data_IF_028045376410
#
_entry.id   IF_028045376410
#
_cell.length_a   1.000
_cell.length_b   1.000
_cell.length_c   1.000
_cell.angle_alpha   90.00
_cell.angle_beta   90.00
_cell.angle_gamma   90.00
#
_symmetry.space_group_name_H-M   'P 1'
#
loop_
_entity.id
_entity.type
_entity.pdbx_description
1 polymer ?
#
# COMPACT_ATOMS: atom_id res chain seq x y z
N UNK A 1 -23.74 -7.29 -3.47
CA UNK A 1 -22.41 -7.53 -3.64
C UNK A 1 -21.48 -7.13 -2.84
N UNK A 2 -20.29 -7.87 -2.53
CA UNK A 2 -19.05 -7.83 -1.73
C UNK A 2 -18.27 -7.35 -2.68
N UNK A 3 -16.99 -6.02 -2.83
CA UNK A 3 -16.02 -5.94 -3.37
C UNK A 3 -14.64 -6.68 -2.71
N UNK A 4 -14.23 -7.65 -2.82
CA UNK A 4 -13.03 -8.31 -2.16
C UNK A 4 -11.72 -8.25 -3.26
N UNK A 5 -12.20 -8.51 -4.13
CA UNK A 5 -11.71 -8.97 -5.61
C UNK A 5 -11.26 -7.31 -5.99
N UNK A 6 -9.66 -8.02 -6.13
CA UNK A 6 -8.70 -6.27 -6.95
C UNK A 6 -8.14 -6.99 -8.26
N UNK A 7 -7.82 -6.56 -9.39
CA UNK A 7 -7.56 -6.62 -10.57
C UNK A 7 -8.81 -7.58 -11.52
N UNK A 8 -8.10 -7.57 -12.88
CA UNK A 8 -8.82 -8.59 -14.01
C UNK A 8 -8.33 -9.61 -14.42
N UNK A 9 -6.79 -9.62 -14.67
CA UNK A 9 -6.71 -10.71 -15.11
C UNK A 9 -5.58 -11.77 -14.37
N UNK A 10 -4.78 -10.69 -13.39
CA UNK A 10 -4.41 -10.71 -12.36
C UNK A 10 -4.63 -10.34 -11.06
N UNK A 11 -5.70 -11.17 -10.91
CA UNK A 11 -6.50 -10.85 -9.71
C UNK A 11 -6.14 -11.68 -8.49
N UNK A 12 -6.57 -11.05 -7.23
CA UNK A 12 -6.70 -11.68 -6.00
C UNK A 12 -8.08 -11.23 -5.20
N UNK A 13 -8.31 -12.56 -4.09
CA UNK A 13 -9.69 -12.18 -3.47
C UNK A 13 -9.02 -11.79 -1.66
N UNK A 14 -8.72 -11.29 -1.14
CA UNK A 14 -8.87 -11.33 0.32
C UNK A 14 -9.52 -11.54 1.23
N UNK A 15 -9.25 -11.88 2.33
CA UNK A 15 -10.12 -12.60 3.20
C UNK A 15 -9.71 -12.82 4.56
N UNK A 16 -10.75 -12.71 5.74
CA UNK A 16 -10.11 -12.88 7.15
C UNK A 16 -10.26 -11.97 7.95
N UNK A 17 -10.44 -11.82 9.11
CA UNK A 17 -10.27 -10.49 10.45
C UNK A 17 -9.20 -10.41 11.14
N UNK A 18 -9.12 -9.48 11.54
CA UNK A 18 -7.97 -8.89 12.59
C UNK A 18 -7.71 -9.55 13.47
N UNK A 19 -8.87 -9.73 14.45
CA UNK A 19 -8.90 -11.14 15.48
C UNK A 19 -9.61 -12.60 15.04
N UNK A 20 -9.72 -12.57 14.11
CA UNK A 20 -9.70 -14.20 13.75
C UNK A 20 -9.28 -15.05 13.49
N UNK A 21 -9.10 -16.52 13.43
CA UNK A 21 -7.87 -16.78 13.23
C UNK A 21 -6.51 -16.88 12.35
N UNK A 22 -6.83 -15.95 11.30
CA UNK A 22 -6.13 -16.12 9.77
C UNK A 22 -6.61 -15.00 9.54
N UNK A 23 -5.60 -14.82 8.23
CA UNK A 23 -6.08 -13.82 7.16
C UNK A 23 -5.73 -14.32 6.02
N UNK A 24 -5.95 -14.68 4.94
CA UNK A 24 -5.27 -14.97 3.23
C UNK A 24 -5.74 -13.74 2.39
N UNK A 25 -5.28 -14.61 1.12
CA UNK A 25 -5.80 -14.44 -0.08
C UNK A 25 -5.56 -15.43 -1.46
N UNK A 26 -6.08 -15.21 -2.49
CA UNK A 26 -6.49 -15.88 -3.33
C UNK A 26 -6.29 -15.52 -4.34
N UNK A 27 -5.12 -15.91 -5.27
CA UNK A 27 -4.40 -14.95 -6.31
C UNK A 27 -4.60 -16.51 -7.45
N UNK A 28 -5.17 -15.34 -8.71
CA UNK A 28 -6.02 -15.98 -9.99
C UNK A 28 -4.79 -14.98 -11.25
N UNK A 29 -5.54 -15.92 -12.21
CA UNK A 29 -4.34 -15.43 -13.48
C UNK A 29 -3.03 -15.02 -13.77
N UNK A 30 -2.56 -16.09 -12.78
CA UNK A 30 -1.00 -16.13 -12.76
C UNK A 30 -0.68 -17.01 -14.24
N UNK A 31 0.57 -16.55 -14.65
CA UNK A 31 1.07 -17.35 -15.83
C UNK A 31 2.10 -18.40 -15.20
N UNK A 32 1.62 -19.87 -15.74
CA UNK A 32 2.21 -21.25 -15.76
C UNK A 32 4.01 -20.95 -15.92
N UNK A 33 4.27 -22.13 -15.18
CA UNK A 33 5.74 -21.68 -14.95
C UNK A 33 6.79 -21.08 -14.35
N UNK A 34 6.42 -19.90 -13.82
CA UNK A 34 7.24 -19.11 -13.58
C UNK A 34 7.90 -19.75 -12.03
N UNK A 35 9.01 -19.44 -11.96
CA UNK A 35 9.46 -20.07 -10.24
C UNK A 35 9.18 -18.92 -9.59
N UNK A 36 8.63 -19.19 -8.27
CA UNK A 36 8.48 -18.30 -7.49
C UNK A 36 8.97 -19.05 -5.36
N UNK A 37 9.74 -17.94 -5.23
CA UNK A 37 10.33 -18.18 -4.02
C UNK A 37 9.48 -17.43 -2.52
N UNK A 38 8.93 -18.27 -1.97
CA UNK A 38 8.32 -17.93 -0.73
C UNK A 38 9.16 -16.99 -0.10
N UNK A 39 10.64 -17.30 0.64
CA UNK A 39 11.01 -16.20 1.20
C UNK A 39 11.39 -14.91 0.90
N UNK A 40 11.15 -14.62 -0.63
CA UNK A 40 11.31 -13.11 -1.28
C UNK A 40 9.44 -12.76 -1.04
N UNK A 41 8.64 -13.42 -0.43
CA UNK A 41 7.52 -12.72 -0.62
C UNK A 41 7.53 -12.61 1.77
N UNK A 42 7.91 -13.43 1.69
CA UNK A 42 8.26 -13.41 3.48
C UNK A 42 9.22 -11.99 3.80
N UNK A 43 10.61 -11.87 3.22
CA UNK A 43 10.72 -10.50 3.06
C UNK A 43 10.33 -9.29 3.00
N UNK A 44 9.22 -8.85 2.05
CA UNK A 44 8.44 -8.48 1.56
C UNK A 44 7.09 -7.95 3.19
N UNK A 45 6.99 -8.99 3.58
CA UNK A 45 5.72 -9.24 4.49
C UNK A 45 6.73 -8.55 5.90
N UNK A 46 7.88 -9.32 6.25
CA UNK A 46 8.50 -8.76 6.94
C UNK A 46 8.96 -7.35 6.93
N UNK A 47 8.73 -6.42 6.03
CA UNK A 47 9.03 -4.72 5.86
C UNK A 47 7.78 -4.22 6.53
N UNK A 48 6.72 -5.17 6.16
CA UNK A 48 5.14 -4.31 6.54
C UNK A 48 4.70 -4.62 8.06
N UNK A 49 5.14 -5.73 8.45
CA UNK A 49 4.79 -6.27 10.07
C UNK A 49 4.48 -5.38 10.90
N UNK A 50 4.37 -5.02 12.26
CA UNK A 50 3.84 -4.30 13.68
C UNK A 50 5.26 -4.49 13.94
N UNK A 51 5.46 -4.28 15.26
CA UNK A 51 6.64 -4.07 16.05
C UNK A 51 8.31 -4.38 15.23
N UNK A 52 8.64 -3.62 14.23
CA UNK A 52 10.26 -3.77 13.16
C UNK A 52 10.87 -2.50 14.10
N UNK A 53 10.32 -1.72 14.72
CA UNK A 53 10.79 0.00 15.35
C UNK A 53 10.41 -0.08 16.49
N UNK A 54 11.32 1.14 17.14
CA UNK A 54 10.63 1.63 18.12
C UNK A 54 9.66 3.07 18.40
N UNK A 55 9.66 2.97 16.50
CA UNK A 55 8.82 3.94 16.26
C UNK A 55 7.57 3.05 15.45
N UNK A 56 7.03 1.88 15.85
CA UNK A 56 5.89 1.41 15.04
C UNK A 56 5.78 0.92 17.10
N UNK A 57 4.10 0.42 16.46
CA UNK A 57 3.90 -0.44 17.64
C UNK A 57 3.92 -1.52 18.39
N UNK A 58 3.88 -1.93 19.39
CA UNK A 58 4.32 -3.02 19.78
C UNK A 58 4.00 -4.89 19.85
N UNK A 59 2.92 -4.59 18.82
CA UNK A 59 2.45 -5.48 18.60
C UNK A 59 3.23 -6.49 17.42
N UNK A 60 3.51 -7.89 17.71
CA UNK A 60 4.43 -8.92 17.65
C UNK A 60 3.38 -9.97 16.64
N UNK A 61 3.46 -9.74 15.22
CA UNK A 61 3.20 -10.88 14.16
C UNK A 61 4.13 -11.50 13.47
N UNK A 62 4.75 -12.60 13.24
CA UNK A 62 5.55 -13.32 12.01
C UNK A 62 5.17 -13.10 11.16
N UNK A 63 4.02 -12.41 10.53
CA UNK A 63 3.22 -12.93 9.36
C UNK A 63 4.02 -13.77 8.54
N UNK A 64 4.02 -15.20 8.94
CA UNK A 64 4.36 -15.77 8.04
C UNK A 64 3.37 -16.60 7.04
N UNK A 65 4.17 -16.15 6.42
CA UNK A 65 3.12 -16.87 4.73
C UNK A 65 3.37 -18.56 4.64
N UNK A 66 1.91 -19.10 4.38
CA UNK A 66 2.06 -20.39 3.50
C UNK A 66 1.13 -20.65 2.69
N UNK A 67 2.21 -21.12 1.59
CA UNK A 67 1.15 -21.48 0.11
C UNK A 67 0.68 -22.60 0.14
N UNK A 68 -0.88 -22.78 -0.15
CA UNK A 68 -1.78 -24.17 -0.32
C UNK A 68 -1.94 -24.65 -1.55
N UNK A 69 -1.35 -23.78 -2.33
CA UNK A 69 -2.07 -24.23 -3.89
C UNK A 69 -1.38 -23.08 -4.94
N UNK A 70 -1.69 -23.99 -6.16
CA UNK A 70 -0.95 -23.22 -7.50
C UNK A 70 0.48 -23.36 -7.64
N UNK A 71 0.94 -24.06 -6.56
CA UNK A 71 2.66 -23.91 -6.77
C UNK A 71 3.00 -25.58 -7.09
N UNK A 72 4.15 -25.70 -7.98
CA UNK A 72 4.39 -27.07 -7.96
C UNK A 72 5.91 -26.82 -8.55
N UNK A 73 6.80 -27.76 -7.61
CA UNK A 73 8.20 -27.84 -7.76
C UNK A 73 8.73 -26.17 -7.69
N UNK A 74 8.20 -25.46 -6.98
CA UNK A 74 8.30 -24.38 -6.99
C UNK A 74 7.88 -23.17 -8.24
N UNK A 75 7.31 -23.91 -8.79
CA UNK A 75 6.86 -23.26 -10.12
C UNK A 75 5.41 -22.71 -9.83
N UNK A 76 4.84 -21.61 -10.55
CA UNK A 76 3.02 -21.48 -10.51
C UNK A 76 2.62 -22.77 -11.92
N UNK A 77 1.66 -22.97 -11.29
CA UNK A 77 0.52 -24.29 -12.28
C UNK A 77 -0.19 -23.40 -13.37
N UNK A 78 -0.73 -21.77 -12.72
CA UNK A 78 -1.55 -21.48 -14.17
C UNK A 78 -2.93 -21.83 -12.97
N UNK A 79 -2.84 -22.15 -11.97
CA UNK A 79 -4.23 -22.56 -11.19
C UNK A 79 -4.22 -21.31 -9.98
N UNK A 80 -5.28 -21.13 -9.47
CA UNK A 80 -5.15 -20.30 -8.14
C UNK A 80 -4.16 -20.53 -6.77
N UNK A 81 -3.43 -19.75 -6.60
CA UNK A 81 -2.76 -19.79 -5.96
C UNK A 81 -3.09 -19.33 -4.44
N UNK A 82 -3.27 -20.21 -3.56
CA UNK A 82 -3.90 -19.57 -1.85
C UNK A 82 -2.47 -19.54 -1.43
N UNK A 83 -2.71 -18.20 -0.47
CA UNK A 83 -1.74 -17.95 0.68
C UNK A 83 -2.96 -17.71 2.27
N UNK A 84 -2.08 -18.26 3.14
CA UNK A 84 -2.73 -17.63 4.44
C UNK A 84 -1.72 -17.39 5.49
N UNK A 85 -2.07 -16.93 6.39
CA UNK A 85 -1.32 -15.97 7.76
C UNK A 85 -1.96 -16.16 8.35
N UNK A 86 -1.20 -17.16 9.54
CA UNK A 86 -2.22 -16.88 11.24
C UNK A 86 -1.91 -16.15 11.90
N UNK A 87 -3.22 -15.74 12.51
CA UNK A 87 -3.02 -14.74 13.63
C UNK A 87 -2.79 -15.26 14.98
N UNK A 88 -1.42 -14.21 15.59
CA UNK A 88 -0.89 -15.04 16.72
C UNK A 88 -0.88 -14.16 17.78
N UNK A 89 -0.70 -12.49 17.99
CA UNK A 89 -1.01 -12.02 18.95
C UNK A 89 -2.42 -11.16 18.86
N UNK A 90 -3.35 -12.06 18.74
CA UNK A 90 -4.79 -11.16 19.27
C UNK A 90 -5.19 -11.09 20.76
N UNK A 91 -5.21 -9.88 21.34
CA UNK A 91 -5.40 -9.81 22.56
C UNK A 91 -7.07 -8.92 22.72
N UNK A 92 -7.69 -9.97 22.44
CA UNK A 92 -9.45 -9.18 22.48
C UNK A 92 -10.15 -8.51 23.32
N UNK A 93 -9.57 -8.62 24.64
CA UNK A 93 -9.64 -7.76 25.49
C UNK A 93 -9.23 -6.37 25.62
N UNK A 94 -8.08 -5.95 24.68
CA UNK A 94 -8.09 -4.58 24.70
C UNK A 94 -9.10 -3.93 24.26
N UNK A 95 -9.84 -4.28 23.65
CA UNK A 95 -11.05 -3.76 22.68
C UNK A 95 -12.30 -3.68 23.65
N UNK A 96 -12.75 -4.44 25.11
CA UNK A 96 -14.45 -4.18 25.75
C UNK A 96 -14.47 -2.76 25.46
N UNK A 97 -13.68 -1.83 26.25
CA UNK A 97 -14.06 -0.28 26.32
C UNK A 97 -14.60 0.28 25.44
N UNK A 98 -14.23 -0.19 23.93
CA UNK A 98 -14.80 -0.18 22.30
C UNK A 98 -16.15 -0.74 22.10
N UNK A 99 -16.68 -1.85 22.56
CA UNK A 99 -17.36 -2.88 21.73
C UNK A 99 -19.17 -1.89 21.90
N UNK A 100 -19.23 -1.27 22.51
CA UNK A 100 -20.31 -0.28 22.33
C UNK A 100 -20.28 1.53 21.88
N UNK A 101 -18.84 1.81 21.53
CA UNK A 101 -18.52 3.02 21.01
C UNK A 101 -18.09 3.05 19.93
N UNK A 102 -18.28 4.00 19.30
CA UNK A 102 -17.90 4.08 17.58
C UNK A 102 -16.19 5.35 17.78
N UNK A 103 -15.33 4.64 17.78
CA UNK A 103 -14.28 5.87 17.73
C UNK A 103 -13.79 6.82 16.38
N UNK A 104 -13.84 8.12 17.05
CA UNK A 104 -14.11 9.36 15.41
C UNK A 104 -13.09 8.74 14.74
N UNK A 105 -13.62 9.11 13.49
CA UNK A 105 -12.19 8.93 12.27
C UNK A 105 -12.27 7.53 12.13
N UNK A 106 -12.63 5.83 12.83
CA UNK A 106 -12.59 4.92 12.48
C UNK A 106 -13.87 4.87 11.97
N UNK A 107 -13.50 3.52 10.72
CA UNK A 107 -14.59 2.66 10.34
C UNK A 107 -16.16 2.41 11.07
N UNK A 108 -15.74 2.32 12.67
CA UNK A 108 -16.66 1.49 13.70
C UNK A 108 -18.14 1.88 12.97
N UNK A 109 -18.38 3.03 12.90
CA UNK A 109 -19.55 4.23 12.87
C UNK A 109 -20.61 3.18 11.34
N UNK A 110 -19.54 3.44 10.19
CA UNK A 110 -20.19 3.25 9.17
C UNK A 110 -19.89 2.02 8.31
N UNK A 111 -19.31 0.97 9.15
CA UNK A 111 -19.42 -0.49 8.68
C UNK A 111 -20.72 -1.19 9.97
N UNK A 112 -20.42 -0.44 11.17
CA UNK A 112 -22.07 -0.99 11.55
C UNK A 112 -23.23 -0.32 11.09
N UNK A 113 -23.47 0.72 10.80
CA UNK A 113 -24.74 0.95 10.04
C UNK A 113 -24.55 0.62 8.45
N UNK A 114 -23.69 0.11 8.00
CA UNK A 114 -23.94 -0.50 6.52
C UNK A 114 -24.09 -2.19 6.81
N UNK A 115 -23.98 -2.86 7.62
CA UNK A 115 -23.59 -4.26 7.93
C UNK A 115 -24.58 -4.86 9.12
N UNK A 116 -25.37 -3.45 9.89
CA UNK A 116 -25.72 -4.35 11.39
C UNK A 116 -24.85 -4.93 12.30
N UNK A 117 -23.92 -5.08 11.79
CA UNK A 117 -23.15 -6.10 12.91
C UNK A 117 -21.56 -5.41 12.53
N UNK A 118 -20.77 -5.64 13.39
CA UNK A 118 -19.12 -5.02 13.39
C UNK A 118 -18.59 -6.14 14.58
N UNK A 119 -17.14 -6.41 14.02
CA UNK A 119 -16.24 -7.20 14.94
C UNK A 119 -16.02 -5.90 15.20
N UNK A 120 -15.92 -5.53 16.92
CA UNK A 120 -15.12 -4.74 18.01
C UNK A 120 -13.88 -4.84 18.02
N UNK A 121 -13.36 -5.72 17.87
CA UNK A 121 -11.81 -6.67 18.56
C UNK A 121 -10.89 -5.96 17.17
N UNK A 122 -9.87 -5.02 17.26
CA UNK A 122 -9.39 -4.63 16.22
C UNK A 122 -9.68 -4.15 14.70
N UNK A 123 -10.99 -3.98 14.76
CA UNK A 123 -11.61 -3.41 13.65
C UNK A 123 -12.07 -4.22 12.45
N UNK A 124 -11.87 -5.75 12.63
CA UNK A 124 -11.94 -6.57 11.54
C UNK A 124 -11.76 -6.38 10.36
N UNK A 125 -12.29 -6.97 9.49
CA UNK A 125 -11.92 -7.06 8.30
C UNK A 125 -11.25 -5.55 7.46
N UNK A 126 -12.09 -4.23 8.24
CA UNK A 126 -11.52 -2.96 8.03
C UNK A 126 -9.96 -2.67 8.35
N UNK A 127 -9.39 -3.46 8.88
CA UNK A 127 -8.21 -3.26 10.02
C UNK A 127 -6.94 -3.19 9.26
N UNK A 128 -5.96 -2.88 9.32
CA UNK A 128 -4.69 -2.52 8.35
C UNK A 128 -4.18 -4.00 8.61
N UNK A 129 -4.39 -5.02 9.21
CA UNK A 129 -4.32 -6.16 9.44
C UNK A 129 -4.70 -6.89 7.87
N UNK A 130 -5.04 -6.75 7.00
CA UNK A 130 -5.59 -7.24 5.81
C UNK A 130 -4.49 -7.11 4.73
N UNK A 131 -3.94 -5.93 4.88
CA UNK A 131 -2.59 -5.51 4.19
C UNK A 131 -1.69 -6.26 3.82
N UNK A 132 -1.48 -7.51 4.93
CA UNK A 132 -1.06 -8.75 4.81
C UNK A 132 -1.02 -9.72 3.63
N UNK A 133 -2.19 -9.44 3.41
CA UNK A 133 -2.53 -10.78 2.21
C UNK A 133 -2.46 -9.77 0.94
N UNK A 134 -2.48 -8.29 0.75
CA UNK A 134 -2.13 -7.22 -0.08
C UNK A 134 -0.94 -7.38 -0.64
N UNK A 135 0.51 -7.56 0.55
CA UNK A 135 1.77 -7.51 0.14
C UNK A 135 2.09 -8.81 -0.16
N UNK A 136 1.50 -10.47 0.33
CA UNK A 136 1.73 -11.46 -0.25
C UNK A 136 1.18 -11.80 -1.94
N UNK A 137 0.03 -11.26 -2.34
CA UNK A 137 -0.31 -11.34 -3.55
C UNK A 137 0.81 -10.80 -4.11
N UNK A 138 0.87 -8.95 -4.20
CA UNK A 138 2.19 -8.85 -4.35
C UNK A 138 3.53 -8.44 -4.79
N UNK A 139 3.90 -9.73 -3.48
CA UNK A 139 5.44 -10.59 -3.33
C UNK A 139 5.06 -11.83 -5.00
N UNK A 140 3.61 -12.26 -5.19
CA UNK A 140 3.71 -12.82 -6.47
C UNK A 140 3.84 -12.07 -7.17
N UNK A 141 3.28 -10.98 -7.69
CA UNK A 141 3.64 -10.22 -8.70
C UNK A 141 4.39 -9.93 -9.25
N UNK A 142 5.21 -9.48 -8.00
CA UNK A 142 6.61 -8.65 -8.68
C UNK A 142 7.98 -9.60 -8.66
N UNK A 143 7.44 -11.12 -8.50
CA UNK A 143 8.42 -12.35 -8.48
C UNK A 143 8.03 -12.52 -10.83
N UNK A 144 6.27 -12.24 -10.66
CA UNK A 144 6.44 -12.54 -12.55
C UNK A 144 6.80 -11.21 -13.13
N UNK A 145 7.02 -10.64 -12.55
CA UNK A 145 7.15 -8.63 -13.61
C UNK A 145 8.94 -9.22 -13.40
N UNK A 146 9.62 -9.44 -12.35
CA UNK A 146 10.74 -9.61 -12.70
C UNK A 146 11.19 -10.91 -13.59
N UNK A 147 10.34 -12.03 -13.65
CA UNK A 147 11.04 -13.00 -14.72
C UNK A 147 10.75 -12.11 -16.06
N UNK A 148 9.58 -11.18 -16.06
CA UNK A 148 9.30 -10.71 -17.34
C UNK A 148 10.32 -9.89 -17.95
N UNK A 149 10.54 -8.86 -17.40
CA UNK A 149 10.69 -7.56 -17.61
C UNK A 149 12.28 -7.62 -17.03
N UNK A 150 12.91 -8.14 -16.36
CA UNK A 150 14.37 -8.68 -15.92
C UNK A 150 14.71 -7.66 -15.01
N UNK A 151 16.13 -7.11 -14.86
CA UNK A 151 16.79 -6.70 -13.87
C UNK A 151 16.35 -5.35 -13.64
N UNK A 152 15.84 -4.73 -14.89
CA UNK A 152 15.46 -3.22 -15.20
C UNK A 152 14.52 -2.82 -14.22
N UNK A 153 13.79 -3.94 -13.33
CA UNK A 153 12.13 -3.71 -13.29
C UNK A 153 12.76 -3.66 -12.29
N UNK A 154 12.00 -2.51 -11.34
CA UNK A 154 12.01 -2.46 -9.39
C UNK A 154 10.96 -1.20 -9.28
N UNK A 155 10.67 -1.82 -7.84
CA UNK A 155 9.73 -0.85 -7.09
C UNK A 155 10.39 -0.36 -5.98
N UNK A 156 10.19 0.93 -6.09
CA UNK A 156 11.17 1.97 -4.28
C UNK A 156 9.63 2.49 -3.94
N UNK A 157 9.74 2.34 -2.44
CA UNK A 157 8.48 3.17 -2.46
C UNK A 157 9.17 3.80 -1.07
N UNK A 158 8.96 5.36 -0.99
CA UNK A 158 9.53 5.96 0.58
C UNK A 158 8.32 6.96 1.06
N UNK A 159 8.78 6.95 2.17
CA UNK A 159 7.98 8.11 3.08
C UNK A 159 8.53 9.77 2.31
N UNK A 160 7.72 10.47 1.49
CA UNK A 160 7.79 12.04 1.52
C UNK A 160 7.78 12.79 2.62
N UNK A 161 6.73 12.76 2.97
CA UNK A 161 6.37 13.75 4.40
C UNK A 161 6.06 13.01 5.43
N UNK A 162 6.75 13.52 6.84
CA UNK A 162 5.53 12.72 8.12
C UNK A 162 4.91 14.32 8.94
N UNK A 163 3.96 13.85 8.51
CA UNK A 163 2.95 15.15 9.71
C UNK A 163 3.53 16.27 8.29
N UNK A 164 3.84 17.41 9.50
CA UNK A 164 3.92 18.51 8.62
C UNK A 164 5.79 18.76 8.02
N UNK A 165 6.33 17.85 8.21
CA UNK A 165 7.85 17.44 8.08
C UNK A 165 8.27 17.21 6.90
N UNK A 166 8.49 17.61 5.88
CA UNK A 166 8.70 17.07 4.42
C UNK A 166 9.98 17.05 4.07
N UNK A 167 10.66 16.11 3.31
CA UNK A 167 12.01 15.81 3.00
C UNK A 167 11.87 16.86 1.76
N UNK A 168 13.63 17.16 0.93
CA UNK A 168 13.43 17.16 -0.26
C UNK A 168 13.43 16.72 -1.51
N UNK A 169 12.54 16.55 -2.31
CA UNK A 169 12.43 15.66 -3.51
C UNK A 169 14.21 15.32 -4.21
N UNK A 170 14.82 16.41 -4.48
CA UNK A 170 15.92 16.45 -4.65
C UNK A 170 16.93 15.15 -4.43
N UNK A 171 16.76 14.65 -2.69
CA UNK A 171 17.33 14.01 -1.48
C UNK A 171 17.06 13.06 -2.01
N UNK A 172 16.06 12.08 -3.15
CA UNK A 172 15.83 10.54 -3.25
C UNK A 172 16.84 10.04 -3.52
N UNK A 173 16.85 8.83 -2.33
CA UNK A 173 18.04 8.12 -2.44
C UNK A 173 17.22 6.65 -1.98
N UNK A 174 17.25 5.84 -2.99
CA UNK A 174 16.87 4.35 -2.80
C UNK A 174 17.94 3.76 -1.70
N UNK A 175 19.33 3.78 -2.19
CA UNK A 175 20.12 3.09 -0.89
C UNK A 175 19.66 3.37 0.08
N UNK A 176 19.51 4.77 0.65
CA UNK A 176 18.91 4.96 1.99
C UNK A 176 17.90 4.74 2.64
N UNK A 177 16.53 4.87 1.43
CA UNK A 177 15.75 3.94 1.98
C UNK A 177 15.59 2.85 2.36
N UNK A 178 16.39 2.15 1.71
CA UNK A 178 16.32 0.32 2.06
C UNK A 178 17.04 0.19 3.39
N UNK A 179 17.55 1.05 3.97
CA UNK A 179 18.74 0.70 5.30
C UNK A 179 17.90 1.60 6.37
N UNK A 180 17.27 2.65 6.38
CA UNK A 180 16.66 3.38 7.44
C UNK A 180 15.02 3.05 7.77
N UNK A 181 14.41 2.75 9.18
CA UNK A 181 13.45 1.89 9.52
C UNK A 181 11.97 3.29 8.95
N UNK A 182 12.53 4.35 8.72
CA UNK A 182 11.03 4.96 8.06
C UNK A 182 10.61 5.05 7.03
N UNK A 183 11.41 4.40 5.89
CA UNK A 183 11.67 4.49 4.39
C UNK A 183 11.84 6.05 4.03
N UNK A 184 12.76 6.73 4.78
CA UNK A 184 13.29 7.80 4.48
C UNK A 184 13.77 8.01 3.63
N UNK A 185 13.62 9.10 2.55
CA UNK A 185 14.54 9.29 1.01
C UNK A 185 15.81 9.93 1.71
N UNK A 186 15.53 11.13 2.22
CA UNK A 186 16.42 12.56 2.49
C UNK A 186 17.37 11.93 4.49
N UNK A 187 18.39 11.42 4.19
CA UNK A 187 19.53 11.49 5.35
C UNK A 187 19.19 12.38 5.89
N UNK A 188 18.97 14.09 5.48
CA UNK A 188 19.13 15.33 6.17
C UNK A 188 18.43 15.49 7.46
N UNK A 189 17.10 15.01 6.96
CA UNK A 189 15.89 15.34 7.69
C UNK A 189 15.08 14.11 8.27
N UNK A 190 15.98 12.74 8.82
CA UNK A 190 15.58 11.55 9.53
C UNK A 190 15.82 11.56 10.69
N UNK A 191 16.78 12.77 11.35
CA UNK A 191 16.97 12.90 12.88
C UNK A 191 15.84 12.99 13.67
N UNK A 192 14.87 14.33 12.52
CA UNK A 192 14.03 15.47 12.85
C UNK A 192 13.06 14.54 12.90
N UNK A 193 12.67 13.12 12.18
CA UNK A 193 11.39 12.67 11.93
C UNK A 193 11.63 11.90 12.87
N UNK A 194 12.58 11.35 13.49
CA UNK A 194 12.95 10.31 14.66
C UNK A 194 12.40 11.53 16.01
N UNK A 195 12.77 12.30 16.17
CA UNK A 195 12.76 13.45 17.16
C UNK A 195 10.93 13.74 17.08
N UNK A 196 10.71 14.04 16.27
CA UNK A 196 9.00 14.33 15.92
C UNK A 196 7.93 12.74 16.09
N UNK A 197 8.37 11.90 15.60
CA UNK A 197 7.81 10.65 16.02
C UNK A 197 7.53 10.48 17.59
N UNK A 198 8.38 10.84 18.61
CA UNK A 198 8.58 10.41 19.50
C UNK A 198 8.04 11.84 20.51
N UNK A 199 8.17 12.92 20.09
CA UNK A 199 7.38 13.75 20.33
C UNK A 199 5.36 13.03 20.92
N UNK A 200 5.47 13.24 19.28
CA UNK A 200 4.03 12.62 18.57
C UNK A 200 3.51 11.41 19.50
N UNK A 201 4.54 10.18 19.74
CA UNK A 201 3.96 8.97 20.72
C UNK A 201 4.09 9.54 22.19
N UNK A 202 5.07 10.24 22.54
CA UNK A 202 5.02 10.74 24.09
C UNK A 202 3.34 11.98 24.61
N UNK A 203 2.87 12.28 23.64
CA UNK A 203 1.57 12.90 23.83
C UNK A 203 0.46 11.95 23.40
N UNK A 204 0.58 11.08 23.16
CA UNK A 204 -0.28 9.51 23.01
C UNK A 204 -1.37 10.03 21.83
N UNK A 205 -0.88 10.46 21.02
CA UNK A 205 -1.22 11.03 19.51
C UNK A 205 -0.59 10.43 18.22
N UNK A 206 -1.12 10.88 17.12
CA UNK A 206 -0.59 10.12 15.80
C UNK A 206 -0.63 11.15 14.69
N UNK A 207 0.44 10.90 13.64
CA UNK A 207 0.18 12.17 12.64
C UNK A 207 -0.08 11.23 11.51
N UNK A 208 0.22 11.83 10.48
CA UNK A 208 0.07 11.42 8.98
C UNK A 208 1.43 11.68 8.72
N UNK A 209 1.04 10.74 6.94
CA UNK A 209 2.60 10.68 5.82
C UNK A 209 1.89 10.79 4.46
N UNK A 210 2.80 11.38 3.79
CA UNK A 210 2.93 11.14 2.34
C UNK A 210 4.15 10.41 2.07
N UNK A 211 3.40 9.58 1.08
CA UNK A 211 4.38 8.37 0.17
C UNK A 211 4.33 8.31 -0.99
N UNK A 212 5.10 7.85 -1.84
CA UNK A 212 5.63 7.96 -3.21
C UNK A 212 6.29 6.77 -3.65
N UNK A 213 5.64 6.22 -4.56
CA UNK A 213 5.93 4.95 -4.69
C UNK A 213 6.59 5.13 -6.14
N UNK A 214 7.81 4.52 -6.65
CA UNK A 214 8.29 5.05 -8.18
C UNK A 214 8.78 3.33 -8.58
N UNK A 215 7.82 3.49 -9.74
CA UNK A 215 8.06 1.90 -10.52
C UNK A 215 9.21 2.29 -11.91
N UNK A 216 9.97 1.42 -11.90
CA UNK A 216 10.97 1.45 -12.81
C UNK A 216 10.92 0.59 -14.03
N UNK A 217 11.43 0.94 -15.34
CA UNK A 217 11.53 -0.40 -16.12
C UNK A 217 10.14 -1.08 -16.80
N UNK A 218 9.20 -0.16 -16.48
CA UNK A 218 7.84 -0.54 -17.05
C UNK A 218 7.96 -0.05 -18.55
N UNK A 219 7.67 -1.42 -19.09
CA UNK A 219 7.17 -1.05 -20.72
C UNK A 219 6.36 0.29 -21.53
N UNK A 220 6.75 0.63 -22.40
CA UNK A 220 5.39 1.81 -22.95
C UNK A 220 4.24 1.03 -23.95
N UNK A 221 3.21 1.15 -22.96
CA UNK A 221 2.11 0.54 -23.54
C UNK A 221 0.98 0.00 -22.91
N UNK A 222 1.18 -0.22 -21.63
CA UNK A 222 0.73 -0.87 -20.77
C UNK A 222 -0.61 0.53 -20.03
N UNK A 223 -2.00 0.03 -20.06
CA UNK A 223 -2.91 0.81 -19.92
C UNK A 223 -3.96 0.91 -21.01
N UNK A 224 -5.17 2.19 -21.09
CA UNK A 224 -6.12 2.16 -22.02
C UNK A 224 -6.45 3.82 -21.96
N UNK A 225 -7.34 4.22 -22.95
CA UNK A 225 -7.07 5.93 -22.73
C UNK A 225 -8.61 6.35 -22.42
N UNK A 226 -9.24 5.40 -22.07
CA UNK A 226 -10.90 6.35 -21.31
C UNK A 226 -10.95 5.40 -20.43
N UNK A 227 -11.78 3.75 -19.80
CA UNK A 227 -12.15 3.28 -19.02
C UNK A 227 -10.75 2.38 -18.29
N UNK A 228 -10.05 2.20 -17.66
CA UNK A 228 -8.92 1.27 -17.37
C UNK A 228 -7.93 1.62 -17.67
N UNK A 229 -7.44 2.91 -17.76
CA UNK A 229 -6.37 3.86 -17.38
C UNK A 229 -5.19 3.17 -16.30
N UNK A 230 -4.15 3.20 -16.45
CA UNK A 230 -2.87 2.97 -15.74
C UNK A 230 -3.15 3.83 -14.40
N UNK A 231 -3.03 4.91 -14.68
CA UNK A 231 -3.44 6.18 -13.85
C UNK A 231 -4.69 5.85 -12.84
N UNK A 232 -5.56 6.16 -13.63
CA UNK A 232 -6.75 5.34 -13.13
C UNK A 232 -6.94 4.06 -12.06
N UNK A 233 -6.25 3.28 -12.58
CA UNK A 233 -6.04 1.41 -11.62
C UNK A 233 -5.22 1.95 -10.67
N UNK A 234 -3.33 2.97 -11.08
CA UNK A 234 -2.92 2.82 -9.77
C UNK A 234 -3.73 3.50 -8.84
N UNK A 235 -4.43 4.67 -8.94
CA UNK A 235 -4.94 5.79 -7.72
C UNK A 235 -6.37 4.82 -7.11
N UNK A 236 -6.86 3.84 -7.89
CA UNK A 236 -8.10 3.06 -7.25
C UNK A 236 -7.00 2.13 -6.00
N UNK A 237 -6.11 1.09 -6.39
CA UNK A 237 -5.24 0.52 -5.77
C UNK A 237 -4.76 1.24 -4.60
N UNK A 238 -3.87 2.41 -5.16
CA UNK A 238 -4.30 3.25 -3.44
C UNK A 238 -4.48 3.74 -2.25
N UNK A 239 -6.01 4.05 -3.75
CA UNK A 239 -7.21 4.61 -2.72
C UNK A 239 -7.72 3.38 -1.47
N UNK A 240 -7.02 2.03 -2.34
CA UNK A 240 -8.15 1.13 -1.99
C UNK A 240 -7.10 0.91 -0.39
N UNK A 241 -5.65 1.38 -0.28
CA UNK A 241 -5.46 0.83 1.43
C UNK A 241 -5.73 1.93 2.44
N UNK A 242 -6.02 1.16 3.58
CA UNK A 242 -6.82 1.94 4.74
C UNK A 242 -5.61 3.16 5.44
N UNK A 243 -6.97 4.32 5.57
CA UNK A 243 -6.26 5.27 5.86
C UNK A 243 -5.66 6.46 4.85
N UNK A 244 -5.91 5.65 3.53
CA UNK A 244 -5.40 6.87 2.44
C UNK A 244 -6.74 7.59 1.96
N UNK A 245 -6.44 8.92 1.49
CA UNK A 245 -7.65 10.15 1.57
C UNK A 245 -6.61 11.09 0.18
N UNK A 246 -6.09 10.79 -0.23
CA UNK A 246 -5.80 11.25 -1.69
C UNK A 246 -4.48 10.79 -2.17
N UNK A 247 -4.79 10.93 -3.50
CA UNK A 247 -3.98 10.19 -4.86
C UNK A 247 -3.27 11.12 -5.36
N UNK A 248 -2.18 11.04 -6.14
CA UNK A 248 -1.58 12.04 -6.77
C UNK A 248 -0.53 10.87 -8.10
N UNK A 249 -0.73 11.41 -9.31
CA UNK A 249 0.25 10.66 -10.54
C UNK A 249 1.35 12.08 -10.80
N UNK A 250 2.51 11.61 -11.02
CA UNK A 250 3.08 13.25 -11.16
C UNK A 250 3.22 13.83 -10.29
N UNK A 251 3.03 15.07 -10.90
CA UNK A 251 2.76 16.25 -10.31
C UNK A 251 1.35 16.33 -9.87
N UNK A 252 0.58 15.68 -10.07
CA UNK A 252 -0.85 15.70 -9.04
C UNK A 252 -0.84 16.53 -9.18
N UNK A 253 -1.77 17.18 -7.73
CA UNK A 253 -2.32 18.50 -7.73
C UNK A 253 -1.77 19.72 -8.00
N UNK A 254 -0.40 19.65 -7.79
CA UNK A 254 0.33 20.81 -8.40
C UNK A 254 0.44 21.53 -10.22
N UNK A 255 -0.01 20.37 -10.81
CA UNK A 255 -0.20 20.46 -12.51
C UNK A 255 -1.31 21.53 -12.77
N UNK A 256 -2.33 21.69 -11.55
CA UNK A 256 -3.09 22.79 -11.86
C UNK A 256 -2.71 24.40 -11.80
N UNK A 257 -1.45 24.20 -11.00
CA UNK A 257 -1.08 25.95 -11.29
C UNK A 257 0.48 26.13 -11.82
N UNK A 258 0.60 25.03 -13.13
CA UNK A 258 1.54 25.12 -13.82
C UNK A 258 0.95 25.37 -15.38
N UNK A 259 1.79 26.31 -16.05
CA UNK A 259 1.33 26.50 -17.46
C UNK A 259 1.56 25.27 -18.44
N UNK A 260 1.09 25.47 -19.96
CA UNK A 260 1.54 23.94 -20.48
C UNK A 260 2.84 23.97 -20.89
N UNK A 261 3.73 25.09 -20.83
CA UNK A 261 4.85 24.61 -21.28
C UNK A 261 5.75 24.10 -20.05
N UNK A 262 5.63 25.01 -18.83
CA UNK A 262 6.00 23.89 -17.34
C UNK A 262 5.60 22.58 -17.53
N UNK A 263 4.48 22.22 -17.82
CA UNK A 263 4.06 21.05 -17.16
C UNK A 263 4.08 19.96 -18.73
N UNK A 264 4.79 20.47 -19.70
CA UNK A 264 4.86 19.48 -21.01
C UNK A 264 6.05 18.73 -20.79
N UNK A 265 6.40 17.56 -20.64
CA UNK A 265 7.40 16.68 -20.55
C UNK A 265 7.92 16.64 -22.06
N UNK A 266 8.93 17.05 -22.59
CA UNK A 266 9.54 17.20 -24.23
C UNK A 266 9.96 16.30 -24.01
N UNK A 267 10.30 15.54 -25.48
CA UNK A 267 10.72 14.53 -25.55
C UNK A 267 11.71 14.59 -26.83
N UNK A 268 12.67 13.87 -26.77
CA UNK A 268 14.05 13.99 -27.61
C UNK A 268 14.38 12.49 -27.92
N UNK A 269 14.53 12.22 -29.35
CA UNK A 269 15.43 10.93 -30.13
C UNK A 269 16.48 11.47 -29.97
N UNK A 270 17.20 10.61 -29.08
CA UNK A 270 18.45 9.91 -28.98
C UNK A 270 18.91 9.23 -29.69
N UNK A 271 19.51 8.99 -31.39
CA UNK A 271 19.83 7.48 -32.16
C UNK A 271 18.46 6.32 -31.84
N UNK A 272 18.60 5.51 -31.49
CA UNK A 272 17.20 4.58 -31.36
C UNK A 272 16.50 4.62 -29.80
N UNK A 273 16.96 5.48 -29.17
CA UNK A 273 16.17 5.93 -27.42
C UNK A 273 15.60 7.03 -27.68
N UNK A 274 14.26 6.60 -27.14
CA UNK A 274 13.35 8.30 -26.79
C UNK A 274 13.35 8.31 -25.73
N UNK A 275 13.54 9.65 -25.44
CA UNK A 275 14.27 10.10 -24.22
C UNK A 275 13.39 11.92 -23.74
N UNK A 276 12.35 11.80 -22.33
CA UNK A 276 11.84 13.04 -21.71
C UNK A 276 12.95 13.87 -21.10
N UNK A 277 12.28 14.88 -20.88
CA UNK A 277 13.48 15.90 -20.21
C UNK A 277 12.81 16.27 -19.34
N UNK A 278 11.74 16.01 -18.69
CA UNK A 278 10.58 16.19 -17.46
C UNK A 278 10.24 14.53 -17.22
N UNK A 279 9.47 14.63 -16.23
CA UNK A 279 8.12 13.46 -15.97
C UNK A 279 7.29 14.17 -15.09
N UNK A 280 6.51 14.95 -15.28
CA UNK A 280 5.40 15.71 -14.45
C UNK A 280 3.98 14.56 -14.64
N UNK A 281 4.15 14.47 -15.89
CA UNK A 281 2.63 13.37 -15.90
C UNK A 281 2.95 11.68 -15.30
N UNK A 282 4.10 11.60 -14.28
CA UNK A 282 4.49 10.57 -13.83
C UNK A 282 4.72 9.34 -14.34
N UNK A 283 4.68 9.47 -15.59
CA UNK A 283 5.15 7.96 -16.18
C UNK A 283 4.15 7.61 -17.00
N UNK A 284 2.83 8.25 -16.99
CA UNK A 284 1.58 8.01 -18.24
C UNK A 284 0.55 9.24 -18.78
N UNK A 285 0.56 8.39 -19.86
CA UNK A 285 0.74 9.59 -20.95
C UNK A 285 -0.79 9.20 -21.59
N UNK A 286 -2.29 9.65 -21.49
CA UNK A 286 -3.47 9.35 -21.78
C UNK A 286 -3.93 8.22 -21.49
N UNK A 287 -3.58 7.67 -20.23
CA UNK A 287 -3.59 6.78 -19.21
C UNK A 287 -2.67 5.33 -19.77
N UNK A 288 -1.77 5.74 -20.65
CA UNK A 288 -1.07 4.66 -21.09
C UNK A 288 0.34 4.97 -20.59
N UNK A 289 1.29 3.85 -20.24
CA UNK A 289 2.90 3.98 -19.85
C UNK A 289 3.66 4.77 -21.33
N UNK A 290 4.15 5.78 -20.64
CA UNK A 290 5.43 5.99 -21.53
C UNK A 290 6.48 5.84 -21.87
N UNK A 291 7.54 4.82 -20.80
CA UNK A 291 8.29 3.86 -20.35
C UNK A 291 9.26 4.77 -19.43
N UNK A 292 8.80 5.87 -19.08
CA UNK A 292 9.30 6.68 -18.20
C UNK A 292 9.04 5.78 -16.66
N UNK A 293 9.57 6.29 -15.63
CA UNK A 293 9.29 6.10 -14.33
C UNK A 293 7.85 6.09 -13.83
N UNK A 294 7.12 5.19 -13.59
CA UNK A 294 5.75 5.56 -12.91
C UNK A 294 6.21 5.69 -11.78
N UNK A 295 5.24 7.27 -11.04
CA UNK A 295 5.37 8.39 -9.81
C UNK A 295 3.95 8.51 -9.16
N UNK A 296 3.78 7.28 -8.24
CA UNK A 296 2.54 7.55 -7.34
C UNK A 296 3.01 7.98 -5.95
N UNK A 297 1.95 9.66 -5.76
CA UNK A 297 2.24 9.61 -4.51
C UNK A 297 0.82 8.84 -3.40
N UNK A 298 0.84 9.47 -2.23
CA UNK A 298 -0.40 9.01 -1.41
C UNK A 298 -0.41 9.34 -0.24
N UNK A 299 -1.63 10.42 0.28
CA UNK A 299 -1.72 10.88 1.92
C UNK A 299 -2.41 9.80 2.66
N UNK A 300 -1.69 9.00 3.66
CA UNK A 300 -2.40 8.39 5.01
C UNK A 300 -2.41 9.57 5.78
N UNK A 301 -4.02 9.30 6.57
CA UNK A 301 -4.49 10.18 6.96
C UNK A 301 -4.08 9.55 8.99
N UNK A 302 -3.75 10.35 10.17
CA UNK A 302 -3.11 9.77 10.73
C UNK A 302 -4.06 8.94 11.35
N UNK A 303 -3.73 8.00 12.35
CA UNK A 303 -4.50 6.96 12.99
C UNK A 303 -5.59 7.29 14.33
N UNK A 304 -6.66 6.70 14.09
CA UNK A 304 -7.89 7.30 14.42
C UNK A 304 -7.96 6.65 16.33
N UNK A 305 -7.32 5.70 16.24
CA UNK A 305 -6.88 5.17 17.70
C UNK A 305 -5.95 5.67 18.66
N UNK A 306 -6.24 6.92 19.28
CA UNK A 306 -5.35 7.19 19.97
C UNK A 306 -5.72 7.95 21.69
N UNK A 307 -4.92 8.26 22.34
CA UNK A 307 -5.07 7.93 24.09
C UNK A 307 -5.56 9.22 24.73
N UNK A 308 -5.84 10.42 23.66
CA UNK A 308 -6.57 11.64 24.22
C UNK A 308 -8.13 11.43 23.95
N UNK A 309 -8.65 11.96 25.14
CA UNK A 309 -10.11 11.30 24.98
C UNK A 309 -10.68 12.50 24.09
N UNK A 310 -11.51 11.44 23.23
CA UNK A 310 -12.83 12.08 22.30
C UNK A 310 -13.97 12.30 22.55
N UNK A 311 -15.04 13.19 22.26
CA UNK A 311 -16.57 12.97 22.01
C UNK A 311 -16.88 11.95 21.03
N UNK A 312 -17.70 11.24 21.21
CA UNK A 312 -18.70 9.96 20.54
C UNK A 312 -19.92 9.95 20.41
N UNK A 313 -20.56 9.12 20.03
CA UNK A 313 -21.82 8.18 20.21
C UNK A 313 -21.52 6.53 20.28
N UNK A 314 -22.71 6.13 21.44
CA UNK A 314 -22.42 4.99 21.84
C UNK A 314 -23.46 4.08 20.63
N UNK A 315 -23.68 2.75 20.48
CA UNK A 315 -24.41 2.29 19.21
C UNK A 315 -25.89 2.01 19.78
N UNK A 316 -26.60 3.14 21.07
CA UNK A 316 -27.88 3.76 20.49
C UNK A 316 -28.05 4.71 20.26
N UNK A 317 -26.80 5.57 20.21
CA UNK A 317 -26.79 7.32 19.66
C UNK A 317 -26.65 7.88 20.79
N UNK A 318 -26.22 7.23 22.21
CA UNK A 318 -26.16 8.70 23.77
C UNK A 318 -24.46 9.11 23.24
N UNK A 319 -24.65 10.18 23.67
CA UNK A 319 -23.01 10.87 23.48
C UNK A 319 -22.73 10.85 24.99
N UNK A 320 -21.19 10.34 24.63
CA UNK A 320 -20.25 9.49 25.19
C UNK A 320 -19.09 10.25 24.77
N UNK A 321 -17.84 9.78 25.57
CA UNK A 321 -16.57 10.25 25.62
C UNK A 321 -15.46 8.48 25.24
N UNK A 322 -15.08 8.64 24.31
CA UNK A 322 -13.75 7.75 24.13
C UNK A 322 -11.86 7.93 24.32
N UNK A 323 -11.66 6.97 25.06
CA UNK A 323 -9.93 6.78 25.02
C UNK A 323 -9.33 5.26 24.74
N UNK A 324 -8.81 5.59 23.42
CA UNK A 324 -7.96 3.77 23.05
C UNK A 324 -7.23 3.47 23.68
N UNK A 325 -6.98 3.11 24.99
CA UNK A 325 -5.90 2.29 25.38
C UNK A 325 -5.42 0.73 24.43
N UNK A 326 -4.05 1.08 23.62
CA UNK A 326 -3.84 0.31 23.54
C UNK A 326 -2.59 0.51 22.40
N UNK A 327 -1.98 -0.63 21.31
CA UNK A 327 -0.77 -0.48 21.24
C UNK A 327 -1.11 -0.23 19.48
N UNK A 328 -0.83 1.18 19.11
CA UNK A 328 -1.06 1.55 17.77
C UNK A 328 0.29 2.56 17.47
N UNK A 329 0.27 2.47 15.85
CA UNK A 329 1.51 3.02 15.43
C UNK A 329 1.02 4.74 15.75
N UNK A 330 2.67 5.32 16.18
CA UNK A 330 2.22 6.72 15.89
C UNK A 330 2.30 7.25 14.69
N UNK A 331 2.37 6.56 13.41
CA UNK A 331 2.27 6.98 12.14
C UNK A 331 2.57 5.73 11.57
N UNK A 332 0.67 5.49 10.85
CA UNK A 332 0.78 4.17 10.29
C UNK A 332 1.16 4.55 8.64
N UNK A 333 1.47 5.51 8.24
CA UNK A 333 1.82 5.55 7.09
C UNK A 333 3.78 5.13 6.68
N UNK A 334 4.29 4.76 7.83
CA UNK A 334 5.72 4.07 7.13
C UNK A 334 5.19 2.58 6.67
N UNK A 335 4.29 2.17 7.64
CA UNK A 335 3.62 0.97 6.88
C UNK A 335 3.33 0.49 5.88
N UNK A 336 2.58 1.53 5.42
CA UNK A 336 1.97 1.93 3.75
C UNK A 336 2.92 1.70 2.55
N UNK A 337 4.31 1.83 2.92
CA UNK A 337 4.89 1.90 1.81
C UNK A 337 5.47 0.86 1.16
N UNK A 338 5.75 -0.69 1.80
CA UNK A 338 5.75 -2.28 1.32
C UNK A 338 4.00 -2.21 0.91
N UNK A 339 3.03 -1.94 1.22
CA UNK A 339 1.51 -2.01 0.70
C UNK A 339 1.61 -1.28 -0.55
N UNK A 340 2.10 -0.03 -0.72
CA UNK A 340 1.85 0.44 -1.77
C UNK A 340 2.82 0.07 -2.76
N UNK A 341 4.10 -0.24 -2.96
CA UNK A 341 4.71 -1.36 -3.67
C UNK A 341 3.97 -2.27 -4.16
N UNK A 342 3.59 -3.64 -3.32
CA UNK A 342 2.57 -4.16 -3.67
C UNK A 342 1.67 -4.12 -4.27
N UNK A 343 0.89 -2.83 -4.06
CA UNK A 343 -0.31 -2.50 -4.91
C UNK A 343 0.08 -2.22 -6.10
N UNK A 344 1.46 -1.34 -6.39
CA UNK A 344 1.80 -1.08 -7.70
C UNK A 344 2.56 -2.09 -8.66
N UNK A 345 2.63 -3.35 -7.79
CA UNK A 345 2.99 -4.84 -8.84
C UNK A 345 2.01 -5.32 -9.32
N UNK A 346 1.07 -5.14 -8.28
CA UNK A 346 -0.41 -5.98 -8.44
C UNK A 346 -0.71 -5.17 -10.32
N UNK A 347 -1.17 -3.98 -9.91
CA UNK A 347 -1.61 -3.04 -11.01
C UNK A 347 -0.61 -3.24 -12.37
N UNK A 348 0.64 -3.57 -12.50
CA UNK A 348 1.19 -3.45 -13.34
C UNK A 348 1.52 -4.96 -13.98
N UNK A 349 1.37 -5.65 -13.17
CA UNK A 349 1.19 -7.04 -13.92
C UNK A 349 -0.35 -7.68 -14.48
N UNK A 350 -1.41 -6.68 -13.80
CA UNK A 350 -2.65 -7.12 -14.25
C UNK A 350 -2.57 -6.02 -16.09
N UNK A 351 -2.02 -4.98 -16.09
CA UNK A 351 -2.40 -3.88 -17.12
C UNK A 351 -1.15 -4.55 -18.39
N UNK A 352 -0.02 -5.62 -17.48
CA UNK A 352 0.98 -6.45 -18.50
C UNK A 352 0.22 -7.24 -19.37
N UNK A 353 -0.40 -8.04 -18.35
CA UNK A 353 -1.19 -9.20 -19.09
C UNK A 353 -2.54 -8.86 -19.91
N UNK A 354 -3.49 -7.48 -19.36
CA UNK A 354 -4.41 -7.19 -20.62
C UNK A 354 -3.85 -6.67 -21.61
N UNK A 355 -2.14 -5.72 -21.40
CA UNK A 355 -1.71 -5.34 -22.75
C UNK A 355 -1.66 -6.87 -24.37
N UNK A 356 -1.05 -8.23 -23.31
CA UNK A 356 -0.81 -9.01 -24.12
C UNK A 356 -2.11 -9.43 -24.76
N UNK A 357 -3.14 -10.13 -23.89
CA UNK A 357 -4.09 -10.23 -24.14
C UNK A 357 -4.76 -9.92 -26.12
N UNK A 358 -4.40 -7.90 -25.74
CA UNK A 358 -5.11 -7.48 -26.43
C UNK A 358 -4.27 -7.18 -27.73
N UNK A 359 -2.68 -6.72 -27.74
CA UNK A 359 -2.04 -6.70 -28.58
C UNK A 359 -1.09 -7.63 -29.43
N UNK A 360 -0.69 -8.72 -28.38
CA UNK A 360 0.19 -10.13 -28.85
C UNK A 360 1.06 -9.83 -28.52
N UNK A 361 1.72 -9.10 -28.13
CA UNK A 361 3.66 -8.61 -28.36
C UNK A 361 3.89 -9.24 -27.00
#
# INVERSE_FOLDING_TARGET
MSFNTFGKIFRFTTWGESHGPAIGCVVDGCPPNIKINIDEIQKDLNKRKPGQSKFTTQRKEDDRVEILSGIFEGKTTGTPISMIIYNKDMRSKDYGNIKNKFRPGHADFTYFKKYGIRDYRGGGRQSARETASRVAAGGIAKQILKFILGKKYDVVGGVTQLGILGSNPKNWNEKFIKRNQLFCPDKSVLKLWEKYLLSIRKAGSSCGAIIEIRAKGVPVGLGAPIYSKLDMDLASAMMSINAVKGVNIGSGMNSAQLTGEENSDEINQRGKSTKFNSNNAGGILGGISSGQDIIVSFAVKPTSSILSTRKTIDKFGKNTTISVKGRHDPCVGIRAVPIGEAMMHCVILDHYLLNKAQCGN
#
